data_IF_521334337976
#
_entry.id   IF_521334337976
#
_cell.length_a   1.000
_cell.length_b   1.000
_cell.length_c   1.000
_cell.angle_alpha   90.00
_cell.angle_beta   90.00
_cell.angle_gamma   90.00
#
_symmetry.space_group_name_H-M   'P 1'
#
loop_
_entity.id
_entity.type
_entity.pdbx_description
1 polymer ?
#
# COMPACT_ATOMS: atom_id res chain seq x y z
N UNK A 1 44.39 13.93 -21.04
CA UNK A 1 43.12 14.70 -20.21
C UNK A 1 41.97 13.98 -20.29
N UNK A 2 41.77 12.30 -20.41
CA UNK A 2 40.21 11.66 -20.92
C UNK A 2 39.70 11.63 -19.89
N UNK A 3 38.24 12.47 -20.00
CA UNK A 3 37.33 12.36 -19.30
C UNK A 3 36.58 11.28 -19.26
N UNK A 4 36.36 10.03 -18.77
CA UNK A 4 36.11 8.86 -18.61
C UNK A 4 34.31 8.99 -18.41
N UNK A 5 33.86 8.95 -19.36
CA UNK A 5 32.20 9.22 -19.19
C UNK A 5 31.80 7.20 -18.84
N UNK A 6 31.79 7.23 -17.17
CA UNK A 6 31.22 5.91 -16.88
C UNK A 6 29.40 6.30 -16.34
N UNK A 7 28.61 7.02 -17.66
CA UNK A 7 27.46 7.32 -17.22
C UNK A 7 26.58 6.41 -17.66
N UNK A 8 26.78 5.08 -18.76
CA UNK A 8 25.68 5.09 -19.12
C UNK A 8 25.16 3.56 -19.37
N UNK A 9 25.76 2.47 -18.70
CA UNK A 9 25.89 0.97 -18.58
C UNK A 9 25.51 0.02 -17.59
N UNK A 10 24.49 0.93 -16.31
CA UNK A 10 23.66 -0.16 -15.80
C UNK A 10 22.34 -0.60 -15.41
N UNK A 11 21.29 -0.22 -16.16
CA UNK A 11 20.34 -0.53 -15.95
C UNK A 11 19.52 -1.41 -16.64
N UNK A 12 20.34 -2.93 -16.36
CA UNK A 12 19.92 -3.96 -17.05
C UNK A 12 20.68 -5.15 -15.77
N UNK A 13 21.28 -4.67 -14.95
CA UNK A 13 21.29 -5.23 -13.80
C UNK A 13 20.29 -5.22 -12.04
N UNK A 14 19.45 -6.60 -12.34
CA UNK A 14 18.49 -6.62 -10.84
C UNK A 14 19.44 -6.15 -9.61
N UNK A 15 20.62 -5.62 -9.43
CA UNK A 15 20.72 -4.90 -8.28
C UNK A 15 20.48 -3.78 -8.21
N UNK A 16 20.48 -3.79 -6.82
CA UNK A 16 20.22 -2.21 -6.48
C UNK A 16 20.80 -1.64 -5.51
N UNK A 17 21.86 -0.71 -5.67
CA UNK A 17 22.57 0.37 -4.58
C UNK A 17 21.74 0.78 -3.68
N UNK A 18 22.02 0.55 -2.41
CA UNK A 18 21.35 1.51 -1.69
C UNK A 18 22.39 2.08 -0.60
N UNK A 19 22.09 3.41 -0.04
CA UNK A 19 22.76 4.57 0.66
C UNK A 19 22.00 4.40 1.87
N UNK A 20 22.44 3.82 3.18
CA UNK A 20 21.88 3.82 4.43
C UNK A 20 22.14 5.02 5.39
N UNK A 21 21.16 5.52 6.45
CA UNK A 21 21.69 6.73 6.90
C UNK A 21 21.09 6.42 8.48
N UNK A 22 22.21 5.78 9.43
CA UNK A 22 21.08 5.55 10.66
C UNK A 22 21.99 6.91 11.63
N UNK A 23 21.35 8.36 12.15
CA UNK A 23 22.09 9.17 12.85
C UNK A 23 23.32 9.80 12.13
N UNK A 24 24.41 9.79 12.32
CA UNK A 24 25.35 10.04 12.07
C UNK A 24 25.99 9.51 11.16
N UNK A 25 25.64 8.27 11.10
CA UNK A 25 26.34 6.94 9.82
C UNK A 25 25.84 6.78 8.99
N UNK A 26 26.72 6.71 7.70
CA UNK A 26 26.61 5.96 6.52
C UNK A 26 26.98 4.67 5.97
N UNK A 27 26.22 4.03 5.23
CA UNK A 27 26.32 2.55 4.99
C UNK A 27 26.45 2.43 3.78
N UNK A 28 27.30 2.04 2.63
CA UNK A 28 26.58 1.41 1.50
C UNK A 28 26.96 0.07 1.05
N UNK A 29 25.66 -0.70 0.32
CA UNK A 29 25.58 -2.40 0.32
C UNK A 29 24.70 -2.52 -0.98
N UNK A 30 24.51 -3.22 -1.43
CA UNK A 30 23.86 -3.75 -3.03
C UNK A 30 23.15 -4.82 -2.89
N UNK A 31 21.92 -5.01 -2.90
CA UNK A 31 21.05 -5.93 -3.00
C UNK A 31 20.51 -6.76 -4.80
N UNK A 32 20.16 -7.96 -4.49
CA UNK A 32 19.80 -8.61 -5.63
C UNK A 32 18.12 -8.65 -5.55
N UNK A 33 17.58 -7.46 -6.33
CA UNK A 33 15.72 -7.54 -6.60
C UNK A 33 15.62 -9.18 -6.71
N UNK A 34 16.24 -10.16 -7.40
CA UNK A 34 15.71 -11.32 -7.53
C UNK A 34 15.40 -12.24 -6.43
N UNK A 35 16.59 -11.85 -5.13
CA UNK A 35 16.98 -12.33 -4.36
C UNK A 35 16.11 -12.09 -2.82
N UNK A 36 16.01 -10.56 -2.44
CA UNK A 36 15.60 -10.23 -1.41
C UNK A 36 14.39 -9.93 -2.07
N UNK A 37 12.85 -10.21 -1.50
CA UNK A 37 11.34 -9.95 -1.89
C UNK A 37 10.92 -9.49 -0.84
N UNK A 38 10.88 -10.07 0.48
CA UNK A 38 10.35 -9.60 1.45
C UNK A 38 10.98 -8.09 2.04
N UNK A 39 10.13 -7.72 2.85
CA UNK A 39 10.40 -6.38 4.11
C UNK A 39 10.96 -7.20 4.75
N UNK A 40 10.81 -8.06 5.55
CA UNK A 40 11.18 -8.67 6.75
C UNK A 40 12.69 -9.29 6.64
N UNK A 41 13.23 -9.96 5.57
CA UNK A 41 14.66 -9.60 5.14
C UNK A 41 15.10 -8.99 5.19
N UNK A 42 14.83 -7.59 4.71
CA UNK A 42 15.38 -6.36 4.22
C UNK A 42 15.41 -5.91 5.66
N UNK A 43 14.24 -5.91 6.69
CA UNK A 43 14.69 -5.13 8.11
C UNK A 43 15.76 -5.78 9.25
N UNK A 44 15.65 -7.52 8.66
CA UNK A 44 16.78 -8.34 9.58
C UNK A 44 18.49 -7.41 9.03
N UNK A 45 18.62 -7.26 7.62
CA UNK A 45 19.44 -7.20 7.11
C UNK A 45 20.11 -5.95 7.60
N UNK A 46 19.37 -4.49 7.71
CA UNK A 46 19.50 -3.39 8.26
C UNK A 46 19.87 -3.18 9.37
N UNK A 47 18.68 -4.26 10.74
CA UNK A 47 19.52 -4.12 11.94
C UNK A 47 20.92 -5.21 12.21
N UNK A 48 21.31 -6.08 11.57
CA UNK A 48 22.51 -6.44 11.58
C UNK A 48 23.28 -5.35 11.38
N UNK A 49 23.19 -5.37 9.80
CA UNK A 49 24.33 -3.76 9.50
C UNK A 49 24.35 -2.65 10.18
N UNK A 50 23.60 -1.97 11.00
CA UNK A 50 23.78 -0.95 12.08
C UNK A 50 23.54 -1.83 13.50
N UNK A 51 23.66 -2.50 13.93
CA UNK A 51 23.75 -3.28 15.01
C UNK A 51 22.55 -2.72 15.97
N UNK A 52 20.99 -2.98 15.58
CA UNK A 52 20.04 -2.51 15.75
C UNK A 52 19.13 -3.61 17.00
N UNK A 53 19.90 -4.56 17.00
CA UNK A 53 19.04 -5.74 17.23
C UNK A 53 17.83 -5.40 18.35
N UNK A 54 18.14 -4.37 20.10
CA UNK A 54 17.09 -4.41 20.82
C UNK A 54 16.85 -3.13 20.73
N UNK A 55 16.72 -2.47 19.52
CA UNK A 55 16.17 -0.96 19.03
C UNK A 55 14.98 -1.15 18.23
N UNK A 56 13.94 -0.81 18.42
CA UNK A 56 13.07 -0.58 17.82
C UNK A 56 13.06 0.42 16.59
N UNK A 57 13.45 0.29 15.56
CA UNK A 57 13.27 1.04 14.30
C UNK A 57 12.25 1.54 12.79
N UNK A 58 12.48 2.71 12.48
CA UNK A 58 11.34 3.18 10.91
C UNK A 58 12.40 2.94 10.01
N UNK A 59 12.08 2.33 8.72
CA UNK A 59 12.39 2.85 7.85
C UNK A 59 12.00 3.70 6.18
N UNK A 60 12.52 4.82 5.98
CA UNK A 60 11.93 5.77 5.36
C UNK A 60 12.85 5.88 4.14
N UNK A 61 12.20 6.03 2.78
CA UNK A 61 13.05 6.16 1.65
C UNK A 61 12.88 7.57 1.23
N UNK A 62 13.61 8.09 0.15
CA UNK A 62 13.82 9.44 -0.86
C UNK A 62 13.28 8.96 -2.35
N UNK A 63 11.92 8.79 -1.99
CA UNK A 63 11.16 9.00 -3.61
C UNK A 63 12.10 10.02 -4.71
N UNK A 64 12.17 9.58 -6.39
CA UNK A 64 11.69 11.04 -7.55
C UNK A 64 11.00 12.17 -6.91
N UNK A 65 10.09 12.68 -6.39
CA UNK A 65 9.75 13.84 -6.52
C UNK A 65 10.76 14.16 -4.58
N UNK A 66 11.22 13.69 -4.14
CA UNK A 66 12.17 14.06 -2.86
C UNK A 66 11.38 13.95 -1.35
N UNK A 67 9.82 13.11 -1.56
CA UNK A 67 9.28 12.49 -0.59
C UNK A 67 9.93 11.65 0.41
N UNK A 68 9.63 11.75 1.93
CA UNK A 68 10.34 10.72 2.60
C UNK A 68 9.18 9.96 2.78
N UNK A 69 8.92 8.76 2.12
CA UNK A 69 7.90 8.14 1.99
C UNK A 69 8.56 6.14 2.90
N UNK A 70 7.63 5.76 4.08
CA UNK A 70 7.63 4.65 4.98
C UNK A 70 8.12 3.08 3.97
N UNK A 71 8.95 2.52 4.01
CA UNK A 71 9.04 1.26 4.28
C UNK A 71 8.67 0.61 5.11
N UNK A 72 7.75 -0.17 5.45
CA UNK A 72 7.08 -0.63 6.45
C UNK A 72 6.02 -2.16 6.34
N UNK A 73 5.99 -2.39 4.54
CA UNK A 73 5.63 -3.68 4.23
C UNK A 73 6.19 -3.93 2.67
N UNK A 74 5.85 -5.11 2.27
CA UNK A 74 6.56 -6.10 0.89
C UNK A 74 5.93 -4.47 -0.49
N UNK A 75 4.88 -4.40 -0.57
CA UNK A 75 4.82 -2.93 -1.68
C UNK A 75 5.33 -1.92 -1.52
N UNK A 76 5.80 -0.89 -0.42
CA UNK A 76 6.19 0.03 0.07
C UNK A 76 7.92 -0.65 -0.15
N UNK A 77 8.38 -1.81 0.04
CA UNK A 77 9.61 -2.27 0.01
C UNK A 77 9.94 -2.29 -1.84
N UNK A 78 9.20 -3.15 -2.39
CA UNK A 78 9.20 -3.26 -3.76
C UNK A 78 9.00 -1.97 -4.94
N UNK A 79 8.48 -1.06 -4.08
CA UNK A 79 8.12 0.13 -4.93
C UNK A 79 9.42 0.92 -4.51
N UNK A 80 10.33 0.76 -3.60
CA UNK A 80 11.42 1.67 -2.85
C UNK A 80 12.56 1.33 -3.81
N UNK A 81 12.56 -0.36 -4.07
CA UNK A 81 13.53 -0.68 -5.14
C UNK A 81 13.67 -0.32 -6.30
N UNK A 82 11.98 -0.29 -7.28
CA UNK A 82 11.60 0.45 -8.21
C UNK A 82 12.24 1.66 -8.68
N UNK A 83 11.51 2.37 -7.93
CA UNK A 83 12.07 4.11 -8.18
C UNK A 83 13.07 4.30 -8.01
N UNK A 84 13.92 3.30 -6.90
CA UNK A 84 15.47 3.94 -6.90
C UNK A 84 16.48 4.29 -8.16
N UNK A 85 16.37 5.51 -7.87
CA UNK A 85 17.33 6.15 -9.35
C UNK A 85 18.67 7.36 -8.98
N UNK A 86 19.95 7.10 -8.91
CA UNK A 86 20.90 6.35 -9.33
C UNK A 86 20.81 5.34 -8.18
N UNK A 87 21.06 5.56 -6.71
CA UNK A 87 20.45 4.77 -5.77
C UNK A 87 19.41 4.95 -4.44
N UNK A 88 19.39 3.63 -4.21
CA UNK A 88 18.00 3.94 -2.74
C UNK A 88 18.54 4.85 -1.95
N UNK A 89 17.81 5.95 -1.42
CA UNK A 89 18.25 6.49 -0.42
C UNK A 89 17.70 6.23 0.91
N UNK A 90 17.50 5.36 2.06
CA UNK A 90 17.20 5.21 3.06
C UNK A 90 17.23 5.85 3.91
N UNK A 91 16.74 6.34 4.69
CA UNK A 91 17.26 7.13 6.56
C UNK A 91 16.28 6.00 7.44
N UNK A 92 16.89 5.59 8.62
CA UNK A 92 16.66 4.81 9.77
C UNK A 92 16.47 6.01 10.81
N UNK A 93 15.59 5.45 11.87
CA UNK A 93 15.14 6.33 12.61
C UNK A 93 14.83 5.56 13.87
N UNK A 94 15.22 5.83 15.16
CA UNK A 94 14.39 5.27 16.26
C UNK A 94 13.28 4.81 16.49
N UNK A 95 12.10 4.51 16.94
CA UNK A 95 11.15 4.29 16.82
C UNK A 95 10.36 5.28 17.79
N UNK A 96 10.36 6.52 17.99
CA UNK A 96 9.98 7.73 18.68
C UNK A 96 10.23 8.41 18.70
N UNK A 97 11.75 8.65 17.80
CA UNK A 97 12.58 9.58 17.75
C UNK A 97 12.80 10.73 16.78
N UNK A 98 11.87 10.17 15.81
CA UNK A 98 11.44 11.05 14.35
C UNK A 98 9.98 12.37 14.79
N UNK A 99 10.46 13.14 14.55
CA UNK A 99 9.45 14.32 14.87
C UNK A 99 8.35 14.64 14.11
N UNK A 100 7.74 13.47 12.78
CA UNK A 100 6.71 12.80 12.77
C UNK A 100 5.55 11.90 13.95
N UNK A 101 6.39 10.78 14.69
CA UNK A 101 5.49 10.66 15.95
C UNK A 101 5.99 11.33 16.74
N UNK A 102 6.57 12.38 17.20
CA UNK A 102 6.32 13.10 18.64
C UNK A 102 5.04 14.42 18.27
N UNK A 103 4.67 14.70 16.76
CA UNK A 103 3.32 15.93 16.68
C UNK A 103 2.78 15.64 15.90
N UNK A 104 2.97 14.13 15.07
CA UNK A 104 1.69 14.12 13.85
C UNK A 104 2.38 14.66 12.95
N UNK A 105 1.65 13.54 11.77
CA UNK A 105 1.91 13.68 10.16
C UNK A 105 1.44 14.54 9.92
N UNK A 106 1.26 15.81 10.31
CA UNK A 106 0.75 17.20 9.76
C UNK A 106 1.47 18.29 8.70
N UNK A 107 1.66 18.74 7.92
CA UNK A 107 2.63 19.89 7.15
C UNK A 107 1.91 21.28 7.84
N UNK A 108 2.83 21.22 8.88
CA UNK A 108 3.28 22.50 9.82
C UNK A 108 4.43 22.80 10.17
N UNK A 109 5.52 23.12 10.31
CA UNK A 109 6.47 23.64 11.17
C UNK A 109 6.21 24.69 12.17
N UNK A 110 5.96 24.71 13.19
CA UNK A 110 5.77 25.74 13.97
C UNK A 110 6.34 25.79 15.29
N UNK A 111 7.25 26.86 15.40
CA UNK A 111 7.61 27.23 16.24
C UNK A 111 9.03 26.99 17.43
N UNK A 112 10.65 26.82 17.02
CA UNK A 112 11.73 26.74 18.05
C UNK A 112 11.01 27.79 19.16
N UNK A 113 11.24 26.98 20.55
CA UNK A 113 10.44 27.51 21.60
C UNK A 113 12.10 28.33 21.96
N UNK A 114 12.03 29.48 22.27
CA UNK A 114 12.90 30.50 22.83
C UNK A 114 13.93 29.87 24.29
N UNK A 115 15.28 30.06 24.28
CA UNK A 115 15.81 29.38 25.26
C UNK A 115 15.57 30.01 26.81
N UNK A 116 14.83 31.36 26.63
CA UNK A 116 14.41 31.49 28.13
C UNK A 116 13.24 31.27 28.84
N UNK A 117 12.55 30.69 28.34
CA UNK A 117 11.50 29.54 28.94
C UNK A 117 11.64 28.82 29.99
N UNK A 118 12.86 28.34 30.07
CA UNK A 118 13.41 27.23 31.04
C UNK A 118 13.50 27.59 32.39
N UNK A 119 13.35 28.85 32.76
CA UNK A 119 13.59 29.52 33.99
C UNK A 119 12.81 29.86 34.90
N UNK A 120 11.18 29.71 34.59
CA UNK A 120 10.25 30.07 35.49
C UNK A 120 9.12 29.37 35.33
N UNK A 121 9.26 27.62 34.36
CA UNK A 121 8.43 26.74 34.79
C UNK A 121 8.10 25.93 35.83
N UNK A 122 7.14 26.32 37.22
CA UNK A 122 6.65 25.19 37.82
C UNK A 122 7.09 24.07 37.46
N UNK A 123 7.35 23.12 38.47
CA UNK A 123 7.20 21.33 37.93
C UNK A 123 5.87 21.19 37.66
N UNK A 124 5.67 21.18 36.74
CA UNK A 124 4.31 20.41 35.95
C UNK A 124 4.76 18.94 35.59
N UNK A 125 4.59 17.89 36.43
CA UNK A 125 5.35 16.63 35.72
C UNK A 125 4.97 16.49 33.90
N UNK A 126 5.21 16.00 33.58
CA UNK A 126 4.39 16.00 31.95
C UNK A 126 3.95 15.01 31.26
N UNK A 127 2.42 15.58 31.47
CA UNK A 127 1.66 14.72 31.42
C UNK A 127 1.77 13.81 30.39
N UNK A 128 1.58 12.38 30.26
CA UNK A 128 2.13 11.55 29.13
C UNK A 128 1.35 11.52 28.51
N UNK A 129 2.07 12.36 27.19
CA UNK A 129 1.50 12.08 25.58
C UNK A 129 1.46 10.89 25.18
N UNK A 130 0.43 10.77 25.17
CA UNK A 130 -0.44 9.61 24.29
C UNK A 130 0.48 9.28 22.87
N UNK A 131 1.44 8.51 22.86
CA UNK A 131 2.30 8.19 21.70
C UNK A 131 1.31 7.61 20.48
N UNK A 132 1.09 8.16 19.31
CA UNK A 132 0.13 7.56 18.24
C UNK A 132 1.93 7.35 17.23
N UNK A 133 1.53 6.23 17.21
CA UNK A 133 2.50 5.40 16.34
C UNK A 133 2.09 5.69 14.80
N UNK A 134 3.98 5.59 13.76
CA UNK A 134 2.86 5.87 12.75
C UNK A 134 2.48 4.80 11.96
N UNK A 135 1.10 4.99 11.08
CA UNK A 135 0.69 4.06 10.23
C UNK A 135 1.58 3.18 9.84
N UNK A 136 1.31 1.50 10.21
CA UNK A 136 2.21 0.82 9.63
C UNK A 136 0.80 0.17 8.60
N UNK A 137 1.84 -0.62 7.55
CA UNK A 137 0.99 -1.65 6.37
C UNK A 137 0.39 -1.27 5.78
N UNK A 138 -0.10 0.09 5.25
CA UNK A 138 -1.06 1.04 4.39
C UNK A 138 -0.90 0.02 3.05
N UNK A 139 -2.41 -0.74 2.85
CA UNK A 139 -2.49 -1.37 1.84
C UNK A 139 -3.44 -0.87 1.55
N UNK A 140 -3.86 -0.81 -0.17
CA UNK A 140 -4.74 -0.44 -1.10
C UNK A 140 -6.13 -1.85 -0.51
N UNK A 141 -7.25 -1.52 -0.28
CA UNK A 141 -8.38 -2.66 0.08
C UNK A 141 -9.32 -2.74 -1.09
N UNK A 142 -9.82 -1.58 -1.47
CA UNK A 142 -10.50 -1.38 -2.63
C UNK A 142 -10.20 -0.20 -3.91
N UNK A 143 -10.69 -0.35 -5.18
CA UNK A 143 -10.70 0.89 -5.75
C UNK A 143 -11.93 0.94 -6.57
N UNK A 144 -12.77 1.88 -6.95
CA UNK A 144 -13.84 1.89 -8.14
C UNK A 144 -12.35 2.81 -9.78
N UNK A 145 -12.79 1.73 -10.57
CA UNK A 145 -12.19 2.15 -11.54
C UNK A 145 -13.09 2.52 -13.21
N UNK A 146 -12.19 2.55 -14.29
CA UNK A 146 -12.99 3.35 -15.78
C UNK A 146 -14.47 3.93 -15.45
N UNK A 147 -14.39 4.54 -14.39
CA UNK A 147 -15.76 5.88 -14.11
C UNK A 147 -16.05 6.45 -15.15
N UNK A 148 -15.22 7.09 -16.09
CA UNK A 148 -15.36 7.71 -17.41
C UNK A 148 -15.99 6.67 -18.48
N UNK A 149 -15.34 5.74 -18.59
CA UNK A 149 -15.57 4.56 -19.84
C UNK A 149 -17.23 3.95 -19.48
N UNK A 150 -17.29 3.31 -18.43
CA UNK A 150 -18.36 2.15 -17.88
C UNK A 150 -19.38 3.26 -18.12
N UNK A 151 -21.10 2.98 -18.29
CA UNK A 151 -22.23 3.50 -18.00
C UNK A 151 -22.71 3.97 -16.82
N UNK A 152 -23.35 4.97 -16.29
CA UNK A 152 -23.09 5.82 -15.17
C UNK A 152 -23.89 4.70 -14.71
N UNK A 153 -24.98 4.35 -14.49
CA UNK A 153 -25.45 2.89 -14.15
C UNK A 153 -24.87 1.87 -13.74
N UNK A 154 -23.37 1.70 -14.28
CA UNK A 154 -22.33 0.68 -13.97
C UNK A 154 -21.24 0.82 -12.70
N UNK A 155 -20.86 0.37 -12.37
CA UNK A 155 -19.19 0.45 -11.50
C UNK A 155 -18.32 -0.67 -11.93
N UNK A 156 -17.16 -0.58 -11.95
CA UNK A 156 -15.91 -1.39 -12.24
C UNK A 156 -15.13 -1.60 -10.90
N UNK A 157 -15.46 -2.39 -9.76
CA UNK A 157 -14.92 -2.43 -8.64
C UNK A 157 -13.67 -3.80 -8.29
N UNK A 158 -12.77 -3.16 -8.41
CA UNK A 158 -11.43 -3.90 -7.70
C UNK A 158 -11.26 -4.15 -5.94
N UNK A 159 -11.32 -5.32 -6.00
CA UNK A 159 -11.16 -5.82 -4.52
C UNK A 159 -9.58 -6.37 -3.98
N UNK A 160 -8.98 -6.25 -3.33
CA UNK A 160 -7.42 -6.39 -2.91
C UNK A 160 -7.76 -7.61 -1.58
N UNK A 161 -7.66 -8.35 -1.68
CA UNK A 161 -7.40 -9.11 -0.78
C UNK A 161 -6.11 -9.39 0.21
N UNK A 162 -4.58 -8.76 -0.13
CA UNK A 162 -3.82 -8.34 0.40
C UNK A 162 -3.07 -9.68 1.05
N UNK A 163 -3.26 -10.69 0.31
CA UNK A 163 -2.26 -11.73 0.50
C UNK A 163 -3.50 -12.79 1.91
N UNK A 164 -4.18 -12.34 2.41
CA UNK A 164 -5.20 -13.06 3.20
C UNK A 164 -5.70 -14.15 2.59
N UNK A 165 -5.66 -15.29 3.30
CA UNK A 165 -6.96 -16.15 2.60
C UNK A 165 -8.16 -16.29 2.66
N UNK A 166 -8.76 -15.24 3.47
CA UNK A 166 -10.25 -15.21 3.66
C UNK A 166 -10.62 -14.54 2.42
N UNK A 167 -11.93 -15.09 2.28
CA UNK A 167 -12.95 -15.32 1.12
C UNK A 167 -13.36 -13.26 0.66
N UNK A 168 -13.67 -12.49 0.09
CA UNK A 168 -14.29 -11.11 -0.78
C UNK A 168 -15.18 -11.55 0.37
N UNK A 169 -15.58 -12.06 0.68
CA UNK A 169 -17.02 -11.77 1.83
C UNK A 169 -18.53 -11.40 1.12
N UNK A 170 -18.79 -11.82 -0.45
CA UNK A 170 -20.07 -12.15 -0.39
C UNK A 170 -20.10 -13.20 -1.49
N UNK A 171 -22.02 -13.59 -1.55
CA UNK A 171 -22.15 -14.85 -2.01
C UNK A 171 -23.24 -14.16 -3.26
N UNK A 172 -22.98 -14.93 -4.61
CA UNK A 172 -23.41 -14.61 -5.79
C UNK A 172 -24.66 -15.79 -5.59
N UNK A 173 -25.79 -15.54 -6.65
CA UNK A 173 -26.89 -16.46 -7.22
C UNK A 173 -27.66 -15.61 -8.38
N UNK A 174 -27.91 -16.65 -9.07
CA UNK A 174 -29.07 -16.96 -10.10
C UNK A 174 -29.94 -16.09 -9.98
N UNK A 175 -30.63 -15.16 -10.93
CA UNK A 175 -31.53 -15.07 -11.46
C UNK A 175 -32.09 -14.32 -12.37
N UNK A 176 -32.90 -13.28 -12.87
CA UNK A 176 -33.61 -12.82 -14.22
C UNK A 176 -33.11 -11.39 -14.24
N UNK A 177 -32.35 -10.88 -15.56
CA UNK A 177 -32.81 -9.41 -15.70
C UNK A 177 -33.66 -9.36 -17.01
N UNK A 178 -34.05 -8.06 -16.99
CA UNK A 178 -35.14 -7.79 -18.00
C UNK A 178 -34.37 -6.79 -18.97
N UNK A 179 -33.87 -7.37 -20.15
CA UNK A 179 -32.99 -6.51 -21.24
C UNK A 179 -34.04 -6.16 -22.66
N UNK A 180 -33.76 -5.04 -23.08
CA UNK A 180 -34.22 -4.86 -24.13
C UNK A 180 -33.43 -5.24 -25.35
N UNK A 181 -33.38 -6.45 -25.90
CA UNK A 181 -32.76 -6.98 -27.36
C UNK A 181 -33.41 -6.53 -28.61
N UNK A 182 -33.11 -7.10 -29.61
CA UNK A 182 -33.23 -6.75 -30.94
C UNK A 182 -34.70 -7.10 -31.51
N UNK A 183 -35.21 -8.22 -30.31
CA UNK A 183 -36.29 -9.34 -30.56
C UNK A 183 -37.74 -8.92 -29.92
N UNK A 184 -36.89 -7.73 -28.76
CA UNK A 184 -38.02 -7.62 -27.71
C UNK A 184 -37.66 -7.07 -26.36
N UNK A 185 -38.54 -6.99 -25.13
CA UNK A 185 -38.25 -7.23 -23.75
C UNK A 185 -38.10 -8.37 -23.64
N UNK A 186 -36.86 -8.59 -23.15
CA UNK A 186 -36.55 -10.46 -23.34
C UNK A 186 -36.11 -10.66 -21.49
N UNK A 187 -36.43 -11.97 -20.76
CA UNK A 187 -35.71 -12.37 -19.58
C UNK A 187 -34.85 -13.03 -19.77
N UNK A 188 -33.05 -12.37 -19.38
CA UNK A 188 -32.68 -13.25 -19.82
C UNK A 188 -31.75 -13.68 -18.07
N UNK A 189 -31.07 -14.90 -18.10
CA UNK A 189 -30.01 -15.16 -16.98
C UNK A 189 -28.79 -14.52 -16.69
N UNK A 190 -28.99 -14.01 -15.32
CA UNK A 190 -28.20 -13.13 -15.28
C UNK A 190 -27.70 -13.70 -13.53
N UNK A 191 -27.03 -12.97 -12.89
CA UNK A 191 -26.49 -13.22 -11.58
C UNK A 191 -26.36 -12.27 -11.04
N UNK A 192 -26.30 -12.40 -9.55
CA UNK A 192 -26.45 -11.36 -8.30
C UNK A 192 -25.70 -11.60 -7.54
N UNK A 193 -25.38 -10.15 -6.96
CA UNK A 193 -25.24 -10.49 -5.25
C UNK A 193 -26.29 -11.31 -4.27
N UNK A 194 -26.05 -12.59 -3.94
CA UNK A 194 -27.25 -12.45 -2.97
C UNK A 194 -26.77 -12.24 -1.62
N UNK A 195 -25.81 -11.84 -0.95
CA UNK A 195 -25.42 -12.21 -0.01
C UNK A 195 -24.18 -11.55 0.54
N UNK A 196 -23.93 -10.14 1.60
CA UNK A 196 -22.56 -9.52 2.13
C UNK A 196 -22.30 -10.32 3.57
N UNK A 197 -20.95 -10.81 3.61
CA UNK A 197 -20.76 -11.41 4.68
C UNK A 197 -20.27 -10.14 5.92
N UNK A 198 -20.95 -9.77 6.76
CA UNK A 198 -20.60 -9.05 8.29
C UNK A 198 -19.00 -8.94 8.24
N UNK A 199 -18.68 -7.76 8.23
CA UNK A 199 -17.22 -7.09 8.82
C UNK A 199 -16.25 -8.24 7.18
N UNK A 200 -16.82 -8.86 6.25
CA UNK A 200 -16.55 -8.85 5.26
C UNK A 200 -15.19 -7.75 4.24
N UNK A 201 -14.55 -8.41 3.30
CA UNK A 201 -13.88 -7.33 2.57
C UNK A 201 -15.09 -6.47 1.92
N UNK A 202 -15.81 -6.54 1.08
CA UNK A 202 -17.00 -6.46 0.04
C UNK A 202 -17.81 -5.57 0.40
N UNK A 203 -18.84 -6.18 1.86
CA UNK A 203 -19.12 -5.23 2.76
C UNK A 203 -18.33 -4.25 3.11
N UNK A 204 -17.33 -4.01 4.01
CA UNK A 204 -16.35 -3.13 4.70
C UNK A 204 -16.21 -1.55 3.67
N UNK A 205 -15.72 -2.64 2.22
CA UNK A 205 -15.39 -1.46 1.38
C UNK A 205 -16.89 -0.12 0.85
N UNK A 206 -18.08 -0.96 1.16
CA UNK A 206 -19.42 -0.72 0.72
C UNK A 206 -19.43 -0.21 -0.87
N UNK A 207 -19.09 -0.48 -1.76
CA UNK A 207 -18.75 -0.78 -3.28
C UNK A 207 -19.80 -1.39 -3.46
N UNK A 208 -19.93 -2.65 -2.70
CA UNK A 208 -20.93 -3.96 -3.50
C UNK A 208 -21.97 -3.69 -2.66
N UNK A 209 -23.26 -3.90 -2.96
CA UNK A 209 -24.54 -4.19 -2.11
C UNK A 209 -25.08 -5.70 -2.93
N UNK A 210 -26.09 -6.27 -1.82
CA UNK A 210 -26.88 -7.18 -2.63
C UNK A 210 -27.93 -6.61 -3.40
N UNK A 211 -28.24 -7.48 -4.12
CA UNK A 211 -28.93 -7.68 -5.30
C UNK A 211 -28.26 -6.45 -6.57
N UNK A 212 -27.00 -6.14 -6.75
CA UNK A 212 -25.93 -5.82 -7.54
C UNK A 212 -25.91 -7.28 -8.37
N UNK A 213 -26.36 -6.44 -9.90
CA UNK A 213 -26.21 -7.69 -10.94
C UNK A 213 -24.38 -7.56 -11.28
N UNK A 214 -23.72 -8.86 -11.13
CA UNK A 214 -22.66 -9.07 -11.49
C UNK A 214 -22.51 -9.08 -13.31
N UNK A 215 -21.39 -8.50 -13.92
CA UNK A 215 -21.72 -8.54 -15.48
C UNK A 215 -20.98 -8.79 -16.27
N UNK A 216 -19.53 -8.63 -15.54
CA UNK A 216 -18.11 -9.04 -15.88
C UNK A 216 -17.21 -9.54 -14.64
N UNK A 217 -16.51 -10.49 -14.13
CA UNK A 217 -15.53 -10.83 -13.50
C UNK A 217 -13.98 -10.90 -14.30
N UNK A 218 -12.89 -10.00 -14.05
CA UNK A 218 -11.40 -9.97 -14.22
C UNK A 218 -11.19 -10.17 -15.65
N UNK A 219 -12.20 -9.35 -16.43
CA UNK A 219 -12.21 -9.12 -17.99
C UNK A 219 -13.23 -10.32 -18.86
N UNK A 220 -13.71 -11.05 -17.83
CA UNK A 220 -14.36 -12.17 -18.60
C UNK A 220 -16.15 -11.76 -18.09
N UNK A 221 -17.03 -11.63 -19.52
CA UNK A 221 -18.57 -11.52 -19.22
C UNK A 221 -18.78 -12.42 -18.88
N UNK A 222 -20.21 -12.56 -17.71
CA UNK A 222 -20.79 -13.63 -17.20
C UNK A 222 -22.17 -13.91 -17.89
N UNK A 223 -22.37 -13.29 -19.05
CA UNK A 223 -23.34 -13.50 -19.64
C UNK A 223 -23.14 -15.25 -20.28
N UNK A 224 -24.78 -15.83 -20.20
CA UNK A 224 -24.54 -17.40 -20.68
C UNK A 224 -23.59 -17.69 -19.77
N UNK A 225 -22.89 -17.65 -18.69
CA UNK A 225 -21.96 -18.32 -18.15
C UNK A 225 -23.18 -19.18 -16.78
N UNK A 226 -22.32 -20.98 -16.51
CA UNK A 226 -23.17 -21.11 -14.94
C UNK A 226 -22.65 -20.29 -13.82
N UNK A 227 -22.94 -19.90 -12.42
CA UNK A 227 -22.96 -19.93 -11.37
C UNK A 227 -22.15 -20.72 -11.18
N UNK A 228 -21.52 -21.86 -10.86
CA UNK A 228 -20.53 -22.45 -10.71
C UNK A 228 -19.20 -21.79 -11.11
N UNK A 229 -19.34 -21.71 -12.69
CA UNK A 229 -17.86 -21.42 -13.40
C UNK A 229 -17.46 -19.88 -12.55
N UNK A 230 -18.52 -18.87 -12.53
CA UNK A 230 -18.18 -17.84 -12.10
C UNK A 230 -17.68 -17.72 -10.41
N UNK A 231 -18.47 -18.49 -9.59
CA UNK A 231 -18.14 -18.69 -8.11
C UNK A 231 -16.51 -19.43 -7.83
N UNK A 232 -16.53 -20.58 -8.84
CA UNK A 232 -15.46 -21.29 -8.91
C UNK A 232 -13.90 -20.72 -9.45
N UNK A 233 -14.09 -20.21 -10.69
CA UNK A 233 -13.02 -19.61 -11.45
C UNK A 233 -13.01 -18.41 -11.63
N UNK A 234 -13.49 -17.32 -11.36
CA UNK A 234 -13.61 -16.32 -11.62
C UNK A 234 -13.22 -14.88 -10.21
N UNK A 235 -13.36 -15.71 -9.42
CA UNK A 235 -13.16 -15.00 -7.66
C UNK A 235 -12.20 -15.48 -7.15
#
# INVERSE_FOLDING_TARGET
MSRSSKGALRYNGGIVEIKSKFDAEFRRFSIDKSKMRLFDDFYHLLENLHFLQDVPFIITYTDQYMDLLPINNNENFSRALSTARPSLKILIQRKGESYGELNGYGSQPVKKKNPITKLIGSENSPRQKIQISLMEDFRRVSAIIDVDIVPETHRRVKLMKNGSDKPLGFYIRDGTSVRVTPHGLEKVPAIFISRLVPGGLAESTGLLAVNDEVLEVNGIEVAGKKLDQVGTTYF
#
